data_IF_865789388314
#
_entry.id   IF_865789388314
#
_cell.length_a   1.000
_cell.length_b   1.000
_cell.length_c   1.000
_cell.angle_alpha   90.00
_cell.angle_beta   90.00
_cell.angle_gamma   90.00
#
_symmetry.space_group_name_H-M   'P 1'
#
loop_
_entity.id
_entity.type
_entity.pdbx_description
1 polymer ?
#
# COMPACT_ATOMS: atom_id res chain seq x y z
N UNK A 1 1.38 7.85 -31.84
CA UNK A 1 0.22 7.40 -31.25
C UNK A 1 1.01 7.06 -29.73
N UNK A 2 1.17 7.58 -28.06
CA UNK A 2 1.81 7.61 -27.27
C UNK A 2 1.23 5.72 -26.56
N UNK A 3 2.04 5.29 -26.45
CA UNK A 3 2.10 3.86 -26.34
C UNK A 3 1.53 3.81 -24.79
N UNK A 4 0.36 3.28 -24.33
CA UNK A 4 -0.25 3.48 -23.22
C UNK A 4 0.39 2.28 -22.63
N UNK A 5 0.57 2.75 -21.55
CA UNK A 5 1.81 2.20 -20.65
C UNK A 5 0.48 0.64 -19.71
N UNK A 6 0.91 -0.16 -19.61
CA UNK A 6 0.49 -1.39 -19.04
C UNK A 6 1.10 -1.35 -17.87
N UNK A 7 0.01 -1.83 -16.96
CA UNK A 7 0.59 -1.79 -15.23
C UNK A 7 0.40 -3.18 -15.32
N UNK A 8 0.81 -3.85 -14.69
CA UNK A 8 -0.11 -5.29 -13.80
C UNK A 8 -0.75 -5.18 -12.84
N UNK A 9 -0.27 -4.12 -12.15
CA UNK A 9 -1.15 -3.22 -10.87
C UNK A 9 -1.43 -2.48 -10.68
N UNK A 10 -2.47 -1.61 -11.04
CA UNK A 10 -3.00 -0.01 -10.97
C UNK A 10 -3.86 0.82 -9.93
N UNK A 11 -4.01 1.57 -9.36
CA UNK A 11 -5.49 1.99 -8.66
C UNK A 11 -6.44 1.93 -9.68
N UNK A 12 -7.95 1.79 -9.39
CA UNK A 12 -9.15 1.95 -9.38
C UNK A 12 -10.00 3.22 -9.17
N UNK A 13 -9.64 4.09 -9.28
CA UNK A 13 -10.13 5.20 -9.21
C UNK A 13 -11.96 5.45 -9.81
N UNK A 14 -12.23 4.57 -10.84
CA UNK A 14 -13.96 4.37 -11.19
C UNK A 14 -14.17 3.63 -10.08
N UNK A 15 -13.81 2.45 -8.84
CA UNK A 15 -14.66 2.00 -7.96
C UNK A 15 -15.14 3.18 -7.02
N UNK A 16 -16.37 3.34 -6.85
CA UNK A 16 -17.32 3.99 -5.94
C UNK A 16 -16.96 4.09 -4.52
N UNK A 17 -16.68 2.93 -4.33
CA UNK A 17 -16.25 2.08 -2.55
C UNK A 17 -15.05 3.19 -2.13
N UNK A 18 -13.99 3.91 -2.81
CA UNK A 18 -13.06 4.35 -2.65
C UNK A 18 -13.03 6.23 -2.41
N UNK A 19 -13.99 6.25 -2.92
CA UNK A 19 -14.75 7.65 -2.72
C UNK A 19 -16.11 8.40 -2.47
N UNK A 20 -15.92 9.51 -1.60
CA UNK A 20 -17.14 9.59 -1.70
C UNK A 20 -17.85 11.37 -2.34
N UNK A 21 -18.77 11.41 -2.68
CA UNK A 21 -18.83 13.12 -3.56
C UNK A 21 -19.53 13.79 -2.08
N UNK A 22 -18.61 14.73 -1.85
CA UNK A 22 -19.07 15.81 -0.62
C UNK A 22 -19.38 17.14 -1.30
N UNK A 23 -20.55 17.78 -0.54
CA UNK A 23 -20.80 19.75 -0.77
C UNK A 23 -19.63 20.44 -0.02
N UNK A 24 -18.87 21.11 -0.76
CA UNK A 24 -17.70 22.10 0.64
C UNK A 24 -18.31 23.48 -0.64
N UNK A 25 -17.28 24.51 0.04
CA UNK A 25 -17.17 26.04 -0.37
C UNK A 25 -15.68 26.21 -1.24
N UNK A 26 -15.25 26.52 -2.06
CA UNK A 26 -14.13 27.23 -2.67
C UNK A 26 -14.00 28.58 -1.88
N UNK A 27 -12.45 29.05 -2.29
CA UNK A 27 -11.87 30.53 -1.44
C UNK A 27 -13.11 31.48 -1.64
N UNK A 28 -13.67 31.63 -2.70
CA UNK A 28 -14.90 32.68 -3.18
C UNK A 28 -16.08 32.46 -2.35
N UNK A 29 -16.09 31.26 -1.65
CA UNK A 29 -17.44 30.70 -1.06
C UNK A 29 -18.68 30.14 -2.10
N UNK A 30 -18.01 29.73 -3.20
CA UNK A 30 -18.49 29.53 -3.64
C UNK A 30 -18.90 27.90 -3.83
N UNK A 31 -20.09 27.90 -3.51
CA UNK A 31 -20.16 26.01 -3.49
C UNK A 31 -19.78 25.12 -4.78
N UNK A 32 -19.59 24.15 -4.14
CA UNK A 32 -18.81 23.09 -5.18
C UNK A 32 -19.18 21.95 -4.74
N UNK A 33 -18.65 20.92 -5.73
CA UNK A 33 -18.82 19.78 -5.14
C UNK A 33 -17.51 18.71 -5.57
N UNK A 34 -16.85 18.04 -4.56
CA UNK A 34 -15.46 17.70 -4.64
C UNK A 34 -15.72 16.05 -3.93
N UNK A 35 -14.79 15.15 -4.55
CA UNK A 35 -14.60 13.98 -3.68
C UNK A 35 -13.71 13.61 -3.00
N UNK A 36 -13.62 13.20 -2.03
CA UNK A 36 -12.77 12.70 -0.60
C UNK A 36 -12.48 11.26 -0.71
N UNK A 37 -11.53 10.57 -0.19
CA UNK A 37 -11.04 9.09 -0.02
C UNK A 37 -11.72 8.56 1.12
N UNK A 38 -12.47 7.94 1.31
CA UNK A 38 -12.94 6.89 1.56
C UNK A 38 -11.85 6.02 3.02
N UNK A 39 -11.84 5.97 3.85
CA UNK A 39 -10.67 5.12 4.93
C UNK A 39 -11.36 4.34 5.60
N UNK A 40 -11.42 3.18 5.37
CA UNK A 40 -11.58 2.03 6.12
C UNK A 40 -10.26 1.05 7.24
N UNK A 41 -11.10 1.07 8.14
CA UNK A 41 -9.98 -0.01 8.94
C UNK A 41 -9.72 -1.15 8.30
N UNK A 42 -8.89 -2.32 8.42
CA UNK A 42 -8.54 -3.82 7.78
C UNK A 42 -7.65 -4.40 8.53
N UNK A 43 -8.36 -5.47 8.96
CA UNK A 43 -7.80 -6.27 10.33
C UNK A 43 -6.98 -7.34 9.38
N UNK A 44 -5.32 -8.02 9.72
CA UNK A 44 -4.50 -8.45 9.23
C UNK A 44 -4.14 -9.87 10.34
N UNK A 45 -4.68 -10.78 9.62
CA UNK A 45 -4.82 -12.24 10.37
C UNK A 45 -3.10 -12.70 9.24
N UNK A 46 -2.42 -13.42 10.28
CA UNK A 46 -1.12 -14.35 9.86
C UNK A 46 -1.17 -16.12 10.41
N UNK A 47 -2.16 -16.69 9.50
CA UNK A 47 -2.65 -18.27 9.93
C UNK A 47 -3.58 -18.10 10.88
N UNK A 48 -3.82 -18.20 12.70
CA UNK A 48 -4.71 -18.16 13.44
C UNK A 48 -4.28 -16.75 14.22
N UNK A 49 -3.41 -16.25 14.03
CA UNK A 49 -3.13 -14.70 14.96
C UNK A 49 -3.90 -13.33 14.17
N UNK A 50 -4.47 -12.62 15.15
CA UNK A 50 -4.13 -11.22 14.66
C UNK A 50 -3.05 -10.62 15.07
N UNK A 51 -2.68 -9.54 13.76
CA UNK A 51 -1.25 -9.48 13.53
C UNK A 51 -1.38 -7.63 14.29
N UNK A 52 -2.73 -6.85 13.21
CA UNK A 52 -2.64 -5.38 13.15
C UNK A 52 -3.66 -5.04 12.46
N UNK A 53 -4.49 -4.09 12.88
CA UNK A 53 -5.85 -3.12 12.45
C UNK A 53 -5.24 -2.13 11.41
N UNK A 54 -4.80 -2.03 10.14
CA UNK A 54 -4.86 -0.54 9.12
C UNK A 54 -5.71 0.41 8.89
N UNK A 55 -5.37 1.55 8.94
CA UNK A 55 -6.34 2.52 7.82
C UNK A 55 -5.82 1.99 6.55
N UNK A 56 -6.75 2.16 5.37
CA UNK A 56 -6.64 1.92 4.11
C UNK A 56 -7.66 2.33 3.11
N UNK A 57 -7.34 2.92 2.02
CA UNK A 57 -8.13 2.67 1.05
C UNK A 57 -9.44 1.46 0.59
N UNK A 58 -8.98 0.41 0.76
CA UNK A 58 -9.17 -1.07 0.63
C UNK A 58 -9.18 -1.20 -0.79
N UNK A 59 -8.23 -0.30 -1.75
CA UNK A 59 -8.31 -0.83 -2.76
C UNK A 59 -7.27 -2.30 -3.78
N UNK A 60 -6.50 -2.81 -2.93
CA UNK A 60 -5.64 -4.15 -3.06
C UNK A 60 -5.54 -4.99 -1.68
N UNK A 61 -6.43 -5.07 -0.70
CA UNK A 61 -6.25 -5.55 0.68
C UNK A 61 -5.64 -6.64 0.95
N UNK A 62 -5.85 -7.84 -0.27
CA UNK A 62 -4.77 -8.69 -0.37
C UNK A 62 -3.55 -8.41 -0.62
N UNK A 63 -2.94 -7.39 -1.28
CA UNK A 63 -1.69 -7.36 -1.73
C UNK A 63 -1.26 -6.70 -0.67
N UNK A 64 -1.95 -5.80 0.14
CA UNK A 64 -1.67 -5.07 1.45
C UNK A 64 -1.11 -5.72 2.85
N UNK A 65 -2.39 -7.03 2.75
CA UNK A 65 -1.87 -7.82 4.02
C UNK A 65 -0.29 -8.25 3.93
N UNK A 66 -0.15 -9.08 2.61
CA UNK A 66 1.09 -10.15 2.39
C UNK A 66 2.36 -8.91 2.19
N UNK A 67 2.10 -7.60 1.85
CA UNK A 67 3.29 -6.55 1.39
C UNK A 67 3.52 -5.87 3.18
N UNK A 68 2.81 -5.93 3.95
CA UNK A 68 2.72 -5.86 5.27
C UNK A 68 3.85 -6.87 5.55
N UNK A 69 3.29 -7.89 5.59
CA UNK A 69 3.93 -9.70 6.58
C UNK A 69 5.32 -9.44 6.01
N UNK A 70 5.27 -8.82 5.03
CA UNK A 70 6.77 -9.34 4.61
C UNK A 70 7.77 -8.00 4.97
N UNK A 71 7.32 -6.84 4.64
CA UNK A 71 7.79 -5.66 5.38
C UNK A 71 8.26 -5.73 6.52
N UNK A 72 7.56 -6.76 7.73
CA UNK A 72 7.76 -6.90 9.34
C UNK A 72 8.14 -7.62 9.48
N UNK A 73 8.75 -8.33 8.14
CA UNK A 73 9.71 -9.79 8.24
C UNK A 73 9.22 -11.10 9.04
N UNK A 74 7.66 -10.81 9.15
CA UNK A 74 6.79 -12.05 9.39
C UNK A 74 6.27 -13.01 8.61
N UNK A 75 6.53 -12.86 7.37
CA UNK A 75 6.35 -13.64 6.33
C UNK A 75 7.80 -13.27 5.22
N UNK A 76 8.43 -14.36 5.00
CA UNK A 76 9.47 -14.56 3.86
C UNK A 76 9.53 -14.29 2.81
N UNK A 77 9.98 -14.42 1.68
CA UNK A 77 10.17 -14.35 0.34
C UNK A 77 9.66 -16.24 -0.25
N UNK A 78 10.58 -16.96 0.77
CA UNK A 78 10.36 -18.50 0.98
C UNK A 78 9.46 -19.24 1.59
N UNK A 79 8.62 -18.41 2.28
CA UNK A 79 7.69 -18.79 2.78
C UNK A 79 6.36 -19.51 1.59
N UNK A 80 6.07 -20.39 2.11
CA UNK A 80 4.63 -20.99 0.94
C UNK A 80 3.01 -20.38 1.12
N UNK A 81 2.79 -19.65 0.84
CA UNK A 81 1.46 -18.68 1.34
C UNK A 81 0.83 -20.11 0.36
N UNK A 82 -0.42 -20.53 1.34
CA UNK A 82 -1.36 -21.38 1.20
C UNK A 82 -2.63 -20.73 0.47
N UNK A 83 -3.07 -19.88 0.98
CA UNK A 83 -4.38 -18.92 0.30
C UNK A 83 -4.18 -17.74 1.55
N UNK A 84 -4.91 -16.50 0.93
CA UNK A 84 -5.04 -15.31 0.93
C UNK A 84 -6.50 -15.07 0.94
N UNK A 85 -7.55 -14.95 2.05
CA UNK A 85 -8.44 -14.87 1.96
C UNK A 85 -9.22 -13.23 2.40
N UNK A 86 -9.59 -12.73 1.80
CA UNK A 86 -10.75 -10.99 2.13
C UNK A 86 -12.19 -11.70 2.31
N UNK A 87 -12.47 -10.71 3.39
CA UNK A 87 -13.74 -10.83 4.01
C UNK A 87 -13.77 -9.26 4.02
N UNK A 88 -14.87 -8.79 3.01
CA UNK A 88 -15.26 -7.64 3.04
C UNK A 88 -16.22 -6.78 3.97
N UNK A 89 -16.63 -7.74 4.62
CA UNK A 89 -18.10 -6.55 5.69
C UNK A 89 -17.35 -7.46 7.04
N UNK A 90 -16.72 -8.51 7.02
CA UNK A 90 -15.88 -8.63 8.95
C UNK A 90 -14.18 -7.18 8.39
N UNK A 91 -14.52 -7.08 7.08
CA UNK A 91 -12.57 -5.98 7.04
C UNK A 91 -11.60 -6.60 7.21
N UNK A 92 -11.55 -7.99 7.01
CA UNK A 92 -10.17 -8.70 7.69
C UNK A 92 -9.87 -9.28 6.03
N UNK A 93 -8.69 -9.67 6.41
CA UNK A 93 -7.30 -10.50 5.48
C UNK A 93 -6.80 -11.47 6.37
N UNK A 94 -6.96 -12.98 5.84
CA UNK A 94 -6.39 -14.09 6.41
C UNK A 94 -5.36 -14.27 5.53
N UNK A 95 -3.94 -14.46 5.91
CA UNK A 95 -2.65 -14.73 5.27
C UNK A 95 -2.37 -16.31 5.93
N UNK A 96 -2.62 -17.32 4.56
CA UNK A 96 -2.39 -18.49 5.45
C UNK A 96 -1.19 -19.56 4.76
N UNK A 97 -0.01 -19.88 5.77
CA UNK A 97 0.92 -20.58 5.43
C UNK A 97 1.12 -21.97 5.36
N UNK A 98 1.99 -22.62 4.39
CA UNK A 98 1.72 -24.24 4.86
C UNK A 98 2.84 -24.58 5.64
N UNK A 99 3.98 -23.60 6.38
CA UNK A 99 4.03 -24.24 7.61
C UNK A 99 4.79 -22.81 8.94
N UNK A 100 4.85 -23.05 9.93
CA UNK A 100 4.24 -21.86 11.00
C UNK A 100 5.44 -20.92 10.84
N UNK A 101 4.99 -19.90 11.21
CA UNK A 101 5.62 -18.92 11.04
C UNK A 101 6.28 -18.01 12.44
N UNK A 102 7.18 -17.64 12.41
CA UNK A 102 7.95 -16.96 13.95
C UNK A 102 7.39 -15.24 14.61
N UNK A 103 6.04 -15.35 14.03
CA UNK A 103 5.29 -14.28 14.27
C UNK A 103 5.59 -13.68 15.77
N UNK A 104 5.48 -14.78 16.47
CA UNK A 104 4.75 -14.62 18.04
C UNK A 104 6.31 -14.04 18.88
N UNK A 105 7.64 -14.64 17.86
CA UNK A 105 8.64 -13.59 18.91
C UNK A 105 8.98 -12.15 18.61
N UNK A 106 8.24 -11.98 17.23
CA UNK A 106 8.15 -10.73 16.56
C UNK A 106 6.81 -9.68 17.61
N UNK A 107 5.95 -9.88 17.40
CA UNK A 107 4.73 -9.31 18.43
C UNK A 107 5.21 -9.09 19.75
N UNK A 108 5.88 -9.50 20.24
CA UNK A 108 6.64 -8.96 21.57
C UNK A 108 7.44 -7.91 21.96
N UNK A 109 7.87 -7.54 20.23
CA UNK A 109 8.63 -5.96 20.12
C UNK A 109 8.61 -4.98 19.21
N UNK A 110 6.56 -4.74 20.00
CA UNK A 110 5.71 -4.23 18.89
C UNK A 110 5.74 -3.08 19.35
N UNK A 111 6.40 -1.78 18.65
CA UNK A 111 6.56 -0.26 19.09
C UNK A 111 5.21 0.55 18.35
N UNK A 112 4.35 1.62 19.12
CA UNK A 112 3.81 2.21 18.40
C UNK A 112 3.89 3.98 17.87
N UNK A 113 4.14 3.99 16.24
CA UNK A 113 4.47 5.22 16.03
C UNK A 113 3.15 5.84 15.86
N UNK A 114 3.57 7.20 15.90
CA UNK A 114 2.65 8.56 15.33
C UNK A 114 2.29 8.32 13.62
N UNK A 115 1.31 8.24 13.51
CA UNK A 115 1.01 7.84 12.30
C UNK A 115 -0.22 6.99 11.92
N UNK A 116 -0.75 6.91 10.23
CA UNK A 116 -2.26 7.13 9.84
C UNK A 116 -2.38 5.49 9.93
N UNK A 117 -1.43 4.31 10.27
CA UNK A 117 -1.91 3.10 10.49
C UNK A 117 -1.84 2.71 11.66
N UNK A 118 -2.43 3.32 13.04
CA UNK A 118 -2.00 3.29 14.02
C UNK A 118 -0.76 2.63 14.30
N UNK A 119 0.21 3.19 13.90
CA UNK A 119 1.60 3.08 13.91
C UNK A 119 2.26 2.07 14.75
N UNK A 120 1.63 0.78 14.09
CA UNK A 120 2.86 -0.23 14.58
C UNK A 120 3.75 -0.60 13.79
N UNK A 121 4.63 -0.97 14.11
CA UNK A 121 5.96 -1.17 14.01
C UNK A 121 6.94 -2.28 14.69
N UNK A 122 7.57 -3.41 14.01
CA UNK A 122 7.71 -4.40 15.12
C UNK A 122 9.50 -4.00 14.78
N UNK A 123 10.46 -3.46 15.90
CA UNK A 123 11.70 -3.59 16.30
C UNK A 123 12.73 -3.87 15.37
N UNK A 124 12.43 -5.24 15.38
CA UNK A 124 13.24 -6.19 14.39
C UNK A 124 13.88 -5.17 13.03
N UNK A 125 12.67 -5.19 12.49
CA UNK A 125 12.37 -4.37 11.00
C UNK A 125 13.53 -3.52 10.68
N UNK A 126 13.94 -2.42 11.50
CA UNK A 126 14.50 -1.17 11.59
C UNK A 126 16.37 -1.87 11.82
N UNK A 127 16.71 -3.07 12.80
CA UNK A 127 17.60 -3.33 12.82
C UNK A 127 17.92 -4.25 11.48
N UNK A 128 17.40 -5.00 10.33
CA UNK A 128 17.66 -5.33 9.68
C UNK A 128 18.11 -4.55 8.33
N UNK A 129 17.39 -3.10 8.11
CA UNK A 129 17.23 -2.43 7.17
C UNK A 129 18.62 -1.68 7.29
N UNK A 130 19.01 -1.81 8.81
CA UNK A 130 20.79 -1.00 9.09
C UNK A 130 21.70 -1.79 8.71
N UNK A 131 21.74 -3.06 8.77
CA UNK A 131 22.17 -4.06 8.09
C UNK A 131 22.40 -4.73 7.27
N UNK A 132 21.46 -4.12 6.12
CA UNK A 132 20.91 -4.53 4.34
C UNK A 132 22.14 -3.82 3.89
N UNK A 133 22.55 -4.05 3.09
CA UNK A 133 23.68 -3.36 1.90
C UNK A 133 23.13 -3.46 0.47
N UNK A 134 22.76 -2.58 -0.10
CA UNK A 134 22.93 -2.55 -1.19
C UNK A 134 23.77 -2.80 -2.12
N UNK A 135 24.13 -3.88 -3.15
CA UNK A 135 25.11 -4.05 -3.76
C UNK A 135 24.64 -4.04 -5.41
N UNK A 136 24.20 -2.92 -5.70
CA UNK A 136 23.70 -2.85 -6.96
C UNK A 136 24.58 -1.32 -7.39
N UNK A 137 25.42 -1.61 -8.36
CA UNK A 137 26.09 -1.08 -9.12
C UNK A 137 24.89 0.49 -9.89
N UNK A 138 24.41 0.22 -10.23
CA UNK A 138 23.46 0.85 -10.90
C UNK A 138 23.11 2.21 -10.76
N UNK A 139 23.28 3.17 -11.48
CA UNK A 139 23.28 4.50 -11.17
C UNK A 139 21.87 5.20 -11.86
N UNK A 140 21.29 5.83 -11.17
CA UNK A 140 19.41 6.04 -11.34
C UNK A 140 19.86 7.68 -11.88
N UNK A 141 19.36 8.27 -13.03
CA UNK A 141 19.84 9.34 -13.46
C UNK A 141 18.36 10.04 -13.82
N UNK A 142 18.60 11.47 -13.14
CA UNK A 142 17.96 12.47 -12.96
C UNK A 142 16.73 12.19 -13.53
N UNK A 143 17.27 12.65 -15.17
CA UNK A 143 16.12 12.74 -16.37
C UNK A 143 14.88 11.28 -15.99
N UNK A 144 15.66 10.03 -15.28
CA UNK A 144 14.82 9.21 -15.41
C UNK A 144 13.11 9.54 -14.59
N UNK A 145 13.85 10.25 -13.36
CA UNK A 145 13.15 10.38 -12.31
C UNK A 145 11.72 11.48 -12.77
N UNK A 146 12.16 12.72 -13.73
CA UNK A 146 11.46 13.27 -13.76
C UNK A 146 10.29 12.66 -14.87
N UNK A 147 10.76 12.35 -16.06
CA UNK A 147 10.25 11.05 -17.19
C UNK A 147 9.09 9.99 -16.00
N UNK A 148 9.50 9.74 -15.25
CA UNK A 148 9.03 8.54 -14.54
C UNK A 148 7.42 9.25 -13.56
N UNK A 149 8.16 10.00 -13.04
CA UNK A 149 7.40 11.11 -12.40
C UNK A 149 5.97 11.82 -12.85
N UNK A 150 6.02 12.25 -14.17
CA UNK A 150 5.31 12.78 -15.27
C UNK A 150 4.38 11.66 -15.79
N UNK A 151 5.02 10.34 -16.20
CA UNK A 151 4.09 9.29 -16.11
C UNK A 151 3.48 8.73 -14.96
N UNK A 152 3.55 8.75 -13.91
CA UNK A 152 2.78 8.59 -12.62
C UNK A 152 1.41 9.46 -12.49
N UNK A 153 1.91 10.65 -12.57
CA UNK A 153 1.13 11.50 -12.79
C UNK A 153 -0.17 11.86 -13.58
N UNK A 154 0.70 11.41 -14.51
CA UNK A 154 -0.85 11.10 -15.91
C UNK A 154 -1.17 9.83 -16.07
N UNK A 155 -1.21 8.88 -15.32
CA UNK A 155 -2.05 7.74 -14.64
C UNK A 155 -3.24 8.27 -14.16
N UNK A 156 -4.07 7.67 -14.35
CA UNK A 156 -5.93 7.43 -13.92
C UNK A 156 -5.42 7.02 -12.78
N UNK A 157 -5.88 7.95 -11.58
CA UNK A 157 -5.87 7.65 -9.95
C UNK A 157 -6.23 8.38 -8.84
N UNK A 158 -6.32 7.73 -7.83
CA UNK A 158 -7.44 8.27 -6.51
C UNK A 158 -6.87 9.73 -6.41
N UNK A 159 -5.59 9.80 -6.66
CA UNK A 159 -4.69 10.89 -6.24
C UNK A 159 -5.73 12.05 -7.32
N UNK A 160 -5.79 12.36 -8.56
CA UNK A 160 -6.39 12.82 -9.35
C UNK A 160 -7.55 13.13 -9.40
N UNK A 161 -8.82 11.74 -8.59
CA UNK A 161 -10.09 12.29 -8.68
C UNK A 161 -10.30 12.66 -7.17
N UNK A 162 -9.58 12.72 -6.00
CA UNK A 162 -9.84 13.08 -4.49
C UNK A 162 -8.68 13.90 -3.96
N UNK A 163 -7.51 13.41 -4.66
CA UNK A 163 -6.19 14.17 -3.42
C UNK A 163 -6.05 13.33 -2.35
N UNK A 164 -5.18 13.94 -1.26
CA UNK A 164 -4.83 13.43 -0.05
C UNK A 164 -4.87 11.97 -0.05
N UNK A 165 -3.83 11.14 -0.88
CA UNK A 165 -3.11 9.89 -0.80
C UNK A 165 -1.82 10.16 -1.15
N UNK A 166 -1.29 8.60 -0.85
CA UNK A 166 0.44 8.67 -1.14
C UNK A 166 0.37 7.31 -2.60
N UNK A 167 1.09 7.32 -3.46
CA UNK A 167 1.11 6.42 -3.99
C UNK A 167 2.72 5.50 -4.06
N UNK A 168 2.89 4.52 -4.39
CA UNK A 168 4.10 3.93 -4.79
C UNK A 168 4.05 3.33 -5.93
N UNK A 169 5.16 3.32 -6.27
CA UNK A 169 5.36 2.39 -7.58
C UNK A 169 6.73 1.73 -7.84
N UNK A 170 6.57 0.41 -8.78
CA UNK A 170 7.46 -0.36 -8.84
C UNK A 170 8.07 0.16 -10.52
N UNK A 171 9.23 0.26 -10.74
CA UNK A 171 9.58 0.81 -12.01
C UNK A 171 10.90 0.29 -12.58
N UNK A 172 10.22 -0.70 -13.93
CA UNK A 172 11.26 -1.48 -14.21
C UNK A 172 11.84 -0.96 -16.10
N UNK A 173 12.92 -0.49 -15.87
CA UNK A 173 13.53 -0.16 -17.38
C UNK A 173 13.05 1.14 -17.38
N UNK A 174 12.87 2.05 -16.76
CA UNK A 174 12.30 3.59 -16.80
C UNK A 174 10.95 3.44 -17.05
N UNK A 175 10.03 2.49 -16.76
CA UNK A 175 8.50 2.25 -17.07
C UNK A 175 8.16 2.05 -15.43
N UNK A 176 7.02 2.45 -15.22
CA UNK A 176 6.41 1.81 -13.91
C UNK A 176 5.53 1.02 -14.67
N UNK A 177 5.84 0.00 -13.35
CA UNK A 177 4.60 -1.76 -13.91
C UNK A 177 3.87 -2.03 -12.89
N UNK A 178 4.14 -1.80 -11.47
CA UNK A 178 2.86 -1.31 -10.69
C UNK A 178 2.78 0.04 -10.06
N UNK A 179 1.40 0.27 -9.88
CA UNK A 179 0.96 1.69 -9.16
C UNK A 179 0.42 1.01 -7.80
N UNK A 180 0.19 1.76 -6.86
CA UNK A 180 -0.73 1.65 -5.70
C UNK A 180 -0.73 2.66 -4.77
N UNK A 181 -1.86 3.15 -4.42
CA UNK A 181 -2.41 4.29 -3.87
C UNK A 181 -2.85 3.79 -2.91
N UNK A 182 -2.68 4.58 -1.55
CA UNK A 182 -3.17 4.36 -0.27
C UNK A 182 -2.99 5.75 0.92
N UNK A 183 -3.57 5.35 1.95
CA UNK A 183 -4.06 6.49 3.12
C UNK A 183 -2.69 6.58 4.03
#
# INVERSE_FOLDING_TARGET
MKKKIKYLVAPNPKDKKLTEEITGFDESFKRIKTKVIIEKDLTIYLNNQEIVTLMTVGDHPKYLAVGYLLNQNMLKFNDQIKKVDYDAELKVVVVRTLRKTNYESKLKRKVTTSGCAIGTVFGDVYDEILKTKIKSKKKIIHSWIYEISKKINLTPSLYLEAGAIHGCAIIHNNNPIIYMEDV
#
